data_IF_217760766914
#
_entry.id   IF_217760766914
#
_cell.length_a   1.000
_cell.length_b   1.000
_cell.length_c   1.000
_cell.angle_alpha   90.00
_cell.angle_beta   90.00
_cell.angle_gamma   90.00
#
_symmetry.space_group_name_H-M   'P 1'
#
loop_
_entity.id
_entity.type
_entity.pdbx_description
1 polymer ?
#
# COMPACT_ATOMS: atom_id res chain seq x y z
N UNK A 1 -8.47 -14.99 -7.84
CA UNK A 1 -6.65 -14.95 -7.64
C UNK A 1 -7.31 -15.69 -6.14
N UNK A 2 -7.35 -15.17 -5.03
CA UNK A 2 -6.99 -15.66 -3.95
C UNK A 2 -8.45 -15.58 -3.33
N UNK A 3 -8.92 -16.81 -2.30
CA UNK A 3 -9.88 -16.58 -1.20
C UNK A 3 -9.45 -17.89 -0.05
N UNK A 4 -10.32 -17.33 1.07
CA UNK A 4 -10.31 -17.74 2.41
C UNK A 4 -11.14 -19.07 2.06
N UNK A 5 -11.12 -19.95 3.10
CA UNK A 5 -12.44 -21.13 3.23
C UNK A 5 -12.64 -21.07 4.41
N UNK A 6 -13.71 -21.51 4.41
CA UNK A 6 -14.53 -21.77 5.52
C UNK A 6 -14.33 -22.49 6.62
N UNK A 7 -13.06 -22.78 6.68
CA UNK A 7 -11.52 -23.80 7.88
C UNK A 7 -11.11 -22.88 8.30
N UNK A 8 -11.18 -21.59 7.28
CA UNK A 8 -9.90 -20.82 8.35
C UNK A 8 -10.33 -20.33 9.27
N UNK A 9 -9.32 -19.49 10.26
CA UNK A 9 -10.19 -18.98 11.33
C UNK A 9 -10.43 -17.36 11.39
N UNK A 10 -10.95 -17.28 12.21
CA UNK A 10 -11.43 -15.58 12.25
C UNK A 10 -10.31 -14.43 11.83
N UNK A 11 -8.99 -14.56 12.21
CA UNK A 11 -8.00 -13.53 12.50
C UNK A 11 -7.48 -13.71 10.74
N UNK A 12 -7.35 -15.08 10.56
CA UNK A 12 -6.74 -15.38 8.56
C UNK A 12 -7.89 -14.49 8.04
N UNK A 13 -9.21 -14.84 7.74
CA UNK A 13 -10.18 -14.47 7.01
C UNK A 13 -10.64 -13.00 7.56
N UNK A 14 -10.28 -12.17 8.46
CA UNK A 14 -9.93 -10.88 8.76
C UNK A 14 -8.83 -10.14 8.51
N UNK A 15 -7.82 -10.61 8.48
CA UNK A 15 -6.67 -9.98 8.18
C UNK A 15 -5.87 -10.69 6.62
N UNK A 16 -6.13 -11.33 6.18
CA UNK A 16 -5.57 -12.02 5.13
C UNK A 16 -6.64 -11.73 3.62
N UNK A 17 -6.36 -11.82 2.59
CA UNK A 17 -7.10 -12.29 0.87
C UNK A 17 -7.19 -13.63 0.71
N UNK A 18 -6.44 -14.40 1.69
CA UNK A 18 -6.85 -15.59 1.10
C UNK A 18 -5.61 -16.45 0.17
N UNK A 19 -5.80 -17.60 0.15
CA UNK A 19 -4.39 -18.17 -0.56
C UNK A 19 -5.00 -18.84 -2.48
N UNK A 20 -4.19 -19.00 -2.93
CA UNK A 20 -4.36 -18.60 -4.45
C UNK A 20 -5.47 -20.19 -4.80
N UNK A 21 -6.42 -19.64 -5.60
CA UNK A 21 -7.32 -20.77 -5.72
C UNK A 21 -6.80 -21.67 -6.88
N UNK A 22 -7.29 -23.26 -6.97
CA UNK A 22 -7.09 -23.80 -7.74
C UNK A 22 -6.55 -23.16 -9.21
N UNK A 23 -5.47 -24.05 -9.82
CA UNK A 23 -4.87 -23.77 -11.20
C UNK A 23 -4.29 -22.38 -11.09
N UNK A 24 -3.95 -21.59 -10.10
CA UNK A 24 -3.72 -20.36 -9.63
C UNK A 24 -2.14 -19.82 -9.12
N UNK A 25 -1.64 -19.57 -9.73
CA UNK A 25 0.10 -19.52 -9.12
C UNK A 25 0.11 -17.60 -8.57
N UNK A 26 0.78 -17.77 -7.17
CA UNK A 26 1.02 -16.30 -6.78
C UNK A 26 2.38 -16.07 -6.23
N UNK A 27 2.99 -15.11 -6.54
CA UNK A 27 4.40 -14.80 -5.81
C UNK A 27 4.69 -13.61 -5.70
N UNK A 28 5.70 -13.02 -4.54
CA UNK A 28 5.78 -11.82 -4.50
C UNK A 28 7.17 -11.75 -4.95
N UNK A 29 7.31 -10.14 -5.38
CA UNK A 29 9.14 -10.05 -6.09
C UNK A 29 9.16 -8.41 -5.69
N UNK A 30 10.40 -8.40 -5.62
CA UNK A 30 11.07 -7.31 -5.55
C UNK A 30 11.17 -6.42 -6.85
N UNK A 31 12.04 -5.48 -6.75
CA UNK A 31 12.15 -4.35 -7.74
C UNK A 31 12.95 -4.88 -8.92
N UNK A 32 13.79 -5.60 -8.50
CA UNK A 32 14.51 -6.80 -9.92
C UNK A 32 13.87 -8.21 -10.25
N UNK A 33 12.36 -8.21 -9.80
CA UNK A 33 11.93 -8.92 -10.45
C UNK A 33 12.25 -10.81 -9.63
N UNK A 34 13.09 -10.62 -8.55
CA UNK A 34 13.41 -11.80 -7.33
C UNK A 34 12.53 -11.45 -6.72
N UNK A 35 12.02 -13.52 -6.96
CA UNK A 35 11.08 -13.55 -5.49
C UNK A 35 11.71 -13.77 -3.77
N UNK A 36 10.66 -12.68 -3.34
CA UNK A 36 11.23 -11.95 -2.59
C UNK A 36 10.73 -13.51 -1.27
N UNK A 37 11.43 -13.63 0.10
CA UNK A 37 11.17 -14.72 1.51
C UNK A 37 9.48 -14.28 1.60
N UNK A 38 9.05 -15.66 2.35
CA UNK A 38 7.84 -15.57 2.99
C UNK A 38 8.10 -14.80 3.95
N UNK A 39 6.61 -13.84 4.48
CA UNK A 39 6.95 -12.72 4.80
C UNK A 39 7.47 -10.99 4.54
N UNK A 40 8.13 -11.40 3.72
CA UNK A 40 8.69 -10.01 3.24
C UNK A 40 7.73 -9.36 2.12
N UNK A 41 7.81 -7.69 2.35
CA UNK A 41 7.35 -7.37 1.29
C UNK A 41 7.14 -6.98 -0.35
N UNK A 42 6.69 -7.63 -1.54
CA UNK A 42 6.92 -7.25 -2.67
C UNK A 42 5.95 -7.21 -3.63
N UNK A 43 6.27 -7.08 -4.85
CA UNK A 43 5.11 -6.50 -5.80
C UNK A 43 4.07 -8.46 -5.76
N UNK A 44 2.82 -8.28 -6.09
CA UNK A 44 2.55 -9.36 -6.11
C UNK A 44 1.88 -9.95 -7.53
N UNK A 45 2.43 -10.88 -8.16
CA UNK A 45 2.64 -11.48 -9.44
C UNK A 45 1.33 -12.38 -9.40
N UNK A 46 0.69 -12.41 -10.39
CA UNK A 46 -0.92 -13.68 -10.51
C UNK A 46 -0.09 -14.36 -11.98
N UNK A 47 -0.39 -15.75 -12.24
CA UNK A 47 -0.39 -16.61 -13.53
C UNK A 47 -1.45 -17.43 -12.95
N UNK A 48 -2.39 -17.74 -14.32
CA UNK A 48 -3.54 -18.84 -14.16
C UNK A 48 -4.48 -18.66 -15.03
N UNK A 49 -5.37 -19.05 -15.25
CA UNK A 49 -6.49 -19.14 -16.42
C UNK A 49 -7.54 -17.81 -15.80
N UNK A 50 -7.36 -17.12 -14.71
CA UNK A 50 -8.04 -16.63 -14.33
C UNK A 50 -7.75 -14.71 -14.72
N UNK A 51 -6.36 -14.71 -15.49
CA UNK A 51 -6.06 -12.95 -15.67
C UNK A 51 -6.23 -12.91 -16.93
N UNK A 52 -6.13 -11.69 -17.33
CA UNK A 52 -6.89 -10.58 -18.59
C UNK A 52 -5.98 -11.44 -19.73
N UNK A 53 -6.72 -11.48 -20.98
CA UNK A 53 -6.05 -11.50 -21.80
C UNK A 53 -5.18 -10.32 -22.61
N UNK A 54 -5.32 -9.05 -21.49
CA UNK A 54 -4.81 -7.77 -22.34
C UNK A 54 -6.22 -6.70 -22.08
N UNK A 55 -5.40 -5.59 -22.18
CA UNK A 55 -5.96 -4.48 -22.21
C UNK A 55 -6.71 -3.84 -23.25
N UNK A 56 -7.88 -3.73 -23.75
CA UNK A 56 -8.77 -3.51 -24.70
C UNK A 56 -8.00 -2.18 -25.71
N UNK A 57 -7.74 -2.50 -27.13
CA UNK A 57 -6.82 -1.18 -27.89
C UNK A 57 -5.85 -0.87 -27.09
N UNK A 58 -4.91 -1.65 -26.35
CA UNK A 58 -3.41 -0.93 -25.69
C UNK A 58 -2.78 -1.99 -25.58
N UNK A 59 -1.65 -2.48 -26.71
CA UNK A 59 -1.21 -3.83 -26.85
C UNK A 59 0.16 -3.71 -25.86
N UNK A 60 0.38 -1.86 -25.80
CA UNK A 60 1.51 -1.48 -25.00
C UNK A 60 1.59 -1.93 -23.34
N UNK A 61 0.19 -1.04 -22.65
CA UNK A 61 -0.28 -1.39 -21.64
C UNK A 61 -0.41 -3.32 -21.39
N UNK A 62 -0.49 -3.75 -22.12
CA UNK A 62 -0.90 -5.51 -21.91
C UNK A 62 0.79 -5.90 -21.75
N UNK A 63 2.04 -5.68 -22.45
CA UNK A 63 3.42 -5.63 -22.41
C UNK A 63 3.75 -6.13 -21.28
N UNK A 64 3.41 -4.23 -20.61
CA UNK A 64 3.91 -3.87 -19.77
C UNK A 64 3.05 -4.85 -18.26
N UNK A 65 2.05 -5.00 -18.05
CA UNK A 65 1.56 -5.57 -17.46
C UNK A 65 1.47 -7.16 -17.02
N UNK A 66 1.87 -7.92 -18.12
CA UNK A 66 1.79 -9.60 -18.65
C UNK A 66 3.46 -9.64 -18.97
N UNK A 67 4.14 -10.29 -18.40
CA UNK A 67 5.54 -10.83 -18.54
C UNK A 67 5.12 -11.57 -19.63
N UNK A 68 6.85 -12.27 -20.49
CA UNK A 68 6.68 -13.39 -21.33
C UNK A 68 6.57 -14.78 -21.09
N UNK A 69 6.60 -15.02 -19.69
CA UNK A 69 6.35 -15.69 -18.69
C UNK A 69 4.96 -16.26 -18.08
N UNK A 70 4.02 -14.89 -18.67
CA UNK A 70 2.66 -15.18 -18.56
C UNK A 70 2.36 -14.90 -16.95
N UNK A 71 3.21 -14.11 -16.43
CA UNK A 71 2.91 -13.51 -14.69
C UNK A 71 2.16 -11.69 -14.87
N UNK A 72 1.13 -11.99 -14.94
CA UNK A 72 0.37 -10.87 -14.51
C UNK A 72 0.78 -9.75 -13.08
N UNK A 73 1.56 -8.40 -13.29
CA UNK A 73 2.12 -7.78 -13.11
C UNK A 73 0.79 -7.11 -11.99
N UNK A 74 0.68 -6.82 -10.96
CA UNK A 74 -0.88 -6.53 -10.32
C UNK A 74 -0.50 -5.02 -10.02
N UNK A 75 0.39 -4.48 -9.54
CA UNK A 75 0.86 -3.21 -9.50
C UNK A 75 0.61 -3.24 -7.52
N UNK A 76 -0.20 -3.98 -7.13
CA UNK A 76 -0.41 -4.42 -5.76
C UNK A 76 0.45 -5.08 -4.63
N UNK A 77 0.90 -4.30 -3.61
CA UNK A 77 2.40 -5.03 -2.76
C UNK A 77 1.89 -5.73 -1.77
N UNK A 78 2.30 -6.57 -1.88
CA UNK A 78 1.59 -7.64 -0.25
C UNK A 78 2.91 -8.69 0.14
N UNK A 79 2.27 -9.18 1.50
CA UNK A 79 3.21 -10.02 2.15
C UNK A 79 2.41 -11.19 2.20
N UNK A 80 3.03 -12.33 1.00
CA UNK A 80 3.24 -14.08 1.23
C UNK A 80 3.60 -14.59 2.35
N UNK A 81 2.48 -15.01 2.90
CA UNK A 81 3.27 -16.01 4.30
C UNK A 81 3.60 -17.65 3.77
N UNK A 82 4.27 -18.42 4.91
CA UNK A 82 4.68 -19.66 4.73
C UNK A 82 3.68 -20.61 4.71
N UNK A 83 2.69 -20.20 5.10
CA UNK A 83 1.30 -20.95 4.52
C UNK A 83 0.55 -20.99 3.19
N UNK A 84 0.75 -19.69 2.53
CA UNK A 84 0.49 -19.08 1.03
C UNK A 84 -1.14 -18.04 1.06
N UNK A 85 -0.83 -17.50 2.49
CA UNK A 85 -1.64 -16.14 2.70
C UNK A 85 -1.23 -15.17 2.23
N UNK A 86 -2.15 -14.22 1.38
CA UNK A 86 -1.60 -13.28 1.27
C UNK A 86 -2.19 -11.73 1.97
N UNK A 87 -1.66 -11.33 2.14
CA UNK A 87 -2.03 -9.98 2.91
C UNK A 87 -1.67 -9.16 1.67
N UNK A 88 -2.67 -8.29 1.47
CA UNK A 88 -2.22 -7.04 0.16
C UNK A 88 -1.92 -5.30 1.56
N UNK A 89 -0.95 -4.66 0.85
CA UNK A 89 -0.54 -3.85 2.01
C UNK A 89 -0.25 -2.78 1.70
N UNK A 90 -0.18 -2.23 -0.13
CA UNK A 90 -0.30 -0.80 -0.54
C UNK A 90 -0.25 -1.50 -2.24
N UNK A 91 -0.14 -0.09 -2.85
CA UNK A 91 -0.03 0.02 -3.93
C UNK A 91 1.64 0.19 -4.40
N UNK A 92 2.55 -0.49 -5.46
CA UNK A 92 3.80 -0.12 -5.88
C UNK A 92 3.53 1.44 -6.63
N UNK A 93 2.64 2.38 -7.37
CA UNK A 93 2.71 3.49 -7.93
C UNK A 93 2.40 4.36 -6.89
N UNK A 94 2.03 3.84 -5.38
CA UNK A 94 2.12 5.01 -4.53
C UNK A 94 3.65 4.64 -3.19
N UNK A 95 3.97 3.93 -3.34
CA UNK A 95 5.28 3.84 -2.96
C UNK A 95 6.13 5.11 -3.29
N UNK A 96 7.16 5.07 -2.17
CA UNK A 96 7.98 6.54 -2.35
C UNK A 96 9.15 5.71 -1.17
N UNK A 97 10.43 6.31 -1.99
CA UNK A 97 12.23 5.96 -1.45
C UNK A 97 12.63 7.12 -0.67
N UNK A 98 12.56 6.52 0.67
CA UNK A 98 12.96 7.42 1.75
C UNK A 98 14.71 7.32 2.06
N UNK A 99 15.87 7.51 1.65
CA UNK A 99 17.21 7.04 2.03
C UNK A 99 17.20 5.77 1.55
N UNK A 100 16.73 5.24 0.43
CA UNK A 100 16.88 3.58 0.01
C UNK A 100 16.09 2.87 0.39
N UNK A 101 15.06 3.24 1.64
CA UNK A 101 14.47 2.24 1.98
C UNK A 101 12.60 2.44 0.89
N UNK A 102 12.01 1.62 1.13
CA UNK A 102 10.75 1.30 0.69
C UNK A 102 9.79 2.15 1.54
N UNK A 103 9.16 3.23 1.67
CA UNK A 103 7.72 3.29 2.42
C UNK A 103 6.59 3.62 1.85
N UNK A 104 5.85 2.70 2.63
CA UNK A 104 4.46 2.26 1.89
C UNK A 104 3.35 3.35 2.63
N UNK A 105 2.72 3.78 1.96
CA UNK A 105 1.46 4.98 2.02
C UNK A 105 0.48 4.37 3.13
N UNK A 106 -0.05 3.09 2.47
CA UNK A 106 -1.07 2.39 3.43
C UNK A 106 -0.84 2.07 4.93
N UNK A 107 0.90 1.65 4.85
CA UNK A 107 1.32 1.36 6.11
C UNK A 107 1.30 2.38 7.02
N UNK A 108 2.23 3.51 6.83
CA UNK A 108 2.18 4.57 7.71
C UNK A 108 0.50 5.42 7.71
N UNK A 109 -0.30 5.17 6.91
CA UNK A 109 -1.77 5.65 7.23
C UNK A 109 -3.15 4.57 8.61
N UNK A 110 -2.40 3.60 8.21
CA UNK A 110 -3.16 2.33 9.29
C UNK A 110 -1.91 2.64 10.61
N UNK A 111 -0.94 3.20 10.68
CA UNK A 111 -0.31 3.39 12.10
C UNK A 111 -0.97 4.43 12.47
N UNK A 112 -0.92 5.91 11.53
CA UNK A 112 -1.34 6.95 12.08
C UNK A 112 -3.03 6.79 12.35
N UNK A 113 -4.04 6.09 11.93
CA UNK A 113 -5.07 6.01 12.27
C UNK A 113 -5.56 4.93 13.45
N UNK A 114 -4.11 4.30 14.03
CA UNK A 114 -4.30 4.14 15.30
C UNK A 114 -4.09 5.14 16.52
N UNK A 115 -4.24 6.09 16.29
CA UNK A 115 -3.96 8.19 17.11
C UNK A 115 -5.64 7.55 17.42
N UNK A 116 -5.87 8.03 18.96
CA UNK A 116 -7.05 8.26 19.27
C UNK A 116 -8.07 9.31 18.32
N UNK A 117 -7.21 10.65 18.07
CA UNK A 117 -7.70 11.81 17.68
C UNK A 117 -7.95 11.85 16.00
N UNK A 118 -7.08 10.74 15.30
CA UNK A 118 -7.26 10.81 14.35
C UNK A 118 -8.75 9.59 13.57
N UNK A 119 -8.90 10.54 12.25
CA UNK A 119 -10.32 10.03 11.75
C UNK A 119 -10.08 9.14 10.55
N UNK A 120 -9.21 10.01 9.97
CA UNK A 120 -8.16 9.60 8.47
C UNK A 120 -6.76 9.69 7.93
N UNK A 121 -6.26 9.22 7.49
CA UNK A 121 -5.14 9.91 6.80
C UNK A 121 -4.81 9.35 5.34
N UNK A 122 -4.42 10.35 4.72
CA UNK A 122 -3.79 9.85 3.86
C UNK A 122 -2.51 10.45 3.72
N UNK A 123 -1.10 9.76 2.82
CA UNK A 123 0.32 9.82 3.20
C UNK A 123 0.86 10.14 1.74
N UNK A 124 1.41 10.58 1.04
CA UNK A 124 2.17 10.73 -0.16
C UNK A 124 4.04 11.29 -0.27
N UNK A 125 4.47 10.92 -1.07
CA UNK A 125 6.19 11.05 -0.84
C UNK A 125 6.10 11.99 -1.65
N UNK A 126 6.79 12.89 -1.12
CA UNK A 126 7.28 14.65 -1.48
C UNK A 126 8.39 15.02 -1.62
N UNK A 127 8.91 15.25 -2.56
CA UNK A 127 10.46 15.77 -2.82
C UNK A 127 11.44 15.94 -1.43
N UNK A 128 12.74 15.88 -1.34
CA UNK A 128 13.54 16.30 -0.27
C UNK A 128 14.94 15.69 -0.64
N UNK A 129 15.65 17.25 -0.91
CA UNK A 129 16.80 17.25 -1.31
C UNK A 129 17.73 16.25 -0.56
N UNK A 130 17.55 16.05 0.30
CA UNK A 130 18.63 14.58 1.20
C UNK A 130 18.36 13.21 0.96
N UNK A 131 16.72 12.93 1.27
CA UNK A 131 16.70 11.54 1.20
C UNK A 131 15.84 11.21 -0.41
N UNK A 132 15.35 11.71 -0.92
CA UNK A 132 15.14 11.89 -2.04
C UNK A 132 13.57 11.92 -2.08
N UNK A 133 12.71 11.23 -1.02
CA UNK A 133 11.20 11.90 -1.14
C UNK A 133 11.37 11.65 0.59
N UNK A 134 10.32 12.39 1.03
CA UNK A 134 9.88 11.81 2.49
C UNK A 134 8.21 12.33 2.83
N UNK A 135 7.44 11.56 3.75
CA UNK A 135 6.44 10.95 3.81
C UNK A 135 5.87 13.01 3.79
N UNK A 136 4.63 13.15 3.05
CA UNK A 136 3.72 14.03 4.02
C UNK A 136 2.36 13.16 4.47
N UNK A 137 1.71 13.27 5.39
CA UNK A 137 0.16 13.21 6.30
C UNK A 137 -0.16 14.62 5.91
N UNK A 138 -1.17 14.21 5.24
CA UNK A 138 -2.92 14.74 5.32
C UNK A 138 -3.61 13.76 6.30
N UNK A 139 -4.18 14.97 7.38
CA UNK A 139 -4.73 14.14 8.75
C UNK A 139 -6.24 14.89 9.00
N UNK A 140 -7.14 13.74 9.12
CA UNK A 140 -8.32 14.42 9.31
C UNK A 140 -8.75 14.35 10.87
N UNK A 141 -8.96 15.01 11.87
CA UNK A 141 -9.42 14.81 13.22
C UNK A 141 -11.13 14.56 13.40
N UNK A 142 -10.73 13.48 14.48
CA UNK A 142 -12.18 13.31 14.88
C UNK A 142 -13.02 14.45 15.50
N UNK A 143 -14.69 14.14 15.65
CA UNK A 143 -14.82 15.37 16.41
C UNK A 143 -14.37 15.71 17.64
N UNK A 144 -14.46 17.21 18.17
CA UNK A 144 -14.11 17.74 19.28
C UNK A 144 -12.81 17.08 19.75
N UNK A 145 -11.53 16.86 18.97
CA UNK A 145 -10.21 16.08 19.38
C UNK A 145 -9.58 17.28 18.54
N UNK A 146 -8.19 17.72 19.37
CA UNK A 146 -6.93 18.58 19.56
C UNK A 146 -6.04 17.87 19.13
N UNK A 147 -5.25 18.08 17.78
CA UNK A 147 -3.81 17.67 17.83
C UNK A 147 -3.32 18.87 16.93
N UNK A 148 -2.34 18.97 17.69
CA UNK A 148 -0.91 19.72 16.69
C UNK A 148 0.30 18.75 16.03
N UNK A 149 0.71 19.19 15.27
CA UNK A 149 2.15 18.68 14.32
C UNK A 149 2.91 17.57 14.65
N UNK A 150 3.31 18.38 15.90
CA UNK A 150 4.61 18.38 16.85
C UNK A 150 4.15 17.15 17.86
N UNK A 151 3.30 16.94 18.29
CA UNK A 151 2.30 15.88 19.07
C UNK A 151 2.30 14.93 18.05
N UNK A 152 1.74 15.07 17.18
CA UNK A 152 1.79 13.70 16.08
C UNK A 152 2.58 13.21 15.78
N UNK A 153 3.80 14.03 15.35
CA UNK A 153 5.25 13.62 14.96
C UNK A 153 5.75 12.63 15.76
N UNK A 154 5.96 13.52 17.29
CA UNK A 154 6.26 13.00 17.81
C UNK A 154 5.96 11.36 18.56
N UNK A 155 4.60 11.03 18.65
CA UNK A 155 3.97 10.17 18.72
C UNK A 155 4.47 9.26 17.06
N UNK A 156 4.86 9.56 16.14
CA UNK A 156 4.59 9.23 15.17
C UNK A 156 6.17 8.34 15.21
N UNK A 157 7.16 9.12 15.85
CA UNK A 157 8.26 8.59 16.16
C UNK A 157 8.57 7.02 17.19
N UNK A 158 7.64 7.13 17.98
CA UNK A 158 7.50 6.32 18.95
C UNK A 158 6.91 4.73 18.30
N UNK A 159 6.21 5.30 16.70
CA UNK A 159 5.11 3.76 16.97
C UNK A 159 5.25 3.73 15.11
N UNK A 160 6.23 4.19 14.75
CA UNK A 160 6.98 3.55 13.31
C UNK A 160 8.69 3.81 13.66
N UNK A 161 8.73 3.07 12.29
CA UNK A 161 10.37 3.57 11.80
C UNK A 161 10.80 4.72 11.38
N UNK A 162 12.04 5.34 11.33
CA UNK A 162 12.19 6.66 11.20
C UNK A 162 12.22 7.14 10.07
N UNK A 163 12.26 6.11 9.36
CA UNK A 163 12.27 6.73 7.34
C UNK A 163 10.68 6.47 7.30
N UNK A 164 9.77 5.94 7.93
CA UNK A 164 8.17 6.29 7.96
C UNK A 164 7.40 7.57 8.46
N UNK A 165 8.53 8.03 9.49
CA UNK A 165 8.14 9.56 10.60
C UNK A 165 7.80 9.97 9.64
N UNK A 166 6.21 10.83 9.15
CA UNK A 166 5.98 12.05 8.18
C UNK A 166 7.09 13.20 8.35
N UNK A 167 7.42 13.93 7.28
CA UNK A 167 8.06 15.00 8.11
C UNK A 167 7.45 16.27 7.88
N UNK A 168 5.93 16.07 7.29
CA UNK A 168 4.98 17.06 7.15
C UNK A 168 3.94 16.75 7.80
N UNK A 169 2.82 17.70 8.04
CA UNK A 169 1.84 16.55 8.68
C UNK A 169 0.60 18.43 7.93
N UNK A 170 0.14 18.15 7.82
CA UNK A 170 -0.74 19.22 7.01
C UNK A 170 -2.31 18.19 7.84
N UNK A 171 -3.07 19.54 8.69
CA UNK A 171 -4.56 19.00 9.13
C UNK A 171 -5.79 19.52 7.94
N UNK A 172 -6.59 18.65 7.63
CA UNK A 172 -7.66 18.88 6.60
C UNK A 172 -8.98 18.57 7.24
N UNK A 173 -9.85 19.49 6.44
CA UNK A 173 -11.50 18.94 6.77
C UNK A 173 -11.86 17.69 6.42
N UNK A 174 -11.39 17.63 5.29
CA UNK A 174 -11.65 16.26 4.61
C UNK A 174 -10.61 16.47 3.41
N UNK A 175 -10.82 14.33 3.22
CA UNK A 175 -9.56 14.29 1.90
C UNK A 175 -10.45 14.19 0.86
N UNK A 176 -10.04 14.53 -0.48
CA UNK A 176 -10.62 14.45 -1.84
C UNK A 176 -10.84 13.20 -1.76
N UNK A 177 -12.17 12.78 -2.38
CA UNK A 177 -12.63 11.39 -2.45
C UNK A 177 -13.34 11.12 -4.00
N UNK A 178 -13.35 9.95 -4.13
CA UNK A 178 -13.80 9.99 -5.24
C UNK A 178 -15.64 9.03 -4.95
N UNK A 179 -16.53 9.19 -5.97
CA UNK A 179 -17.89 8.61 -5.79
C UNK A 179 -17.85 7.28 -5.33
N UNK A 180 -16.85 6.31 -5.23
CA UNK A 180 -16.88 5.29 -4.53
C UNK A 180 -16.36 4.89 -3.04
N UNK A 181 -16.20 6.58 -2.96
CA UNK A 181 -15.56 7.03 -1.28
C UNK A 181 -13.70 6.44 -1.32
N UNK A 182 -12.67 6.45 -2.94
CA UNK A 182 -11.66 6.07 -2.48
C UNK A 182 -10.81 8.30 -2.42
N UNK A 183 -9.70 7.75 -1.95
CA UNK A 183 -9.44 8.59 -1.58
C UNK A 183 -8.39 8.82 -2.93
N UNK A 184 -8.30 10.09 -3.75
CA UNK A 184 -7.81 10.45 -4.60
C UNK A 184 -6.62 11.41 -4.53
N UNK A 185 -5.49 10.42 -4.32
CA UNK A 185 -4.08 10.71 -3.48
C UNK A 185 -3.38 11.92 -4.52
N UNK A 186 -3.73 11.64 -5.71
CA UNK A 186 -2.83 12.53 -6.86
C UNK A 186 -3.73 13.92 -7.03
N UNK A 187 -4.74 13.89 -6.26
CA UNK A 187 -4.98 15.73 -5.99
C UNK A 187 -4.13 16.20 -4.73
N UNK A 188 -3.63 15.51 -3.96
CA UNK A 188 -3.36 16.08 -2.75
C UNK A 188 -1.83 16.10 -3.56
N UNK A 189 -1.29 15.51 -4.14
CA UNK A 189 0.27 15.64 -4.68
C UNK A 189 0.57 17.25 -6.08
N UNK A 190 -0.40 17.41 -6.53
CA UNK A 190 -1.20 18.86 -7.07
C UNK A 190 -1.22 20.08 -6.04
N UNK A 191 -1.46 20.15 -4.55
CA UNK A 191 -1.25 20.92 -3.68
C UNK A 191 -0.17 21.10 -3.18
N UNK A 192 1.34 20.26 -3.09
CA UNK A 192 2.20 20.44 -2.13
C UNK A 192 3.48 21.16 -3.05
#
# INVERSE_FOLDING_TARGET
VTMCTPNDDYETIATTSGRAIADVEVKCVDQDNQVVSAGEPGEILVRGYNITQGYFNNPQATQEAIDDDGWLHTGDIGILDSNGYIKITDRSKDMFIVGGFNAYPAEIENILCDHPAISQSAVIGVEDERMGEVAKAFVVLKPNQDLDADSLLQWSKDNMANYKVPREVEFVRELPTNAAGKIMKYLLKDES
#
